data_IF_646236617660
#
_entry.id   IF_646236617660
#
_cell.length_a   1.000
_cell.length_b   1.000
_cell.length_c   1.000
_cell.angle_alpha   90.00
_cell.angle_beta   90.00
_cell.angle_gamma   90.00
#
_symmetry.space_group_name_H-M   'P 1'
#
loop_
_entity.id
_entity.type
_entity.pdbx_description
1 polymer ?
#
# COMPACT_ATOMS: atom_id res chain seq x y z
N UNK A 1 11.23 8.83 18.76
CA UNK A 1 11.11 8.83 17.68
C UNK A 1 10.83 7.55 16.28
N UNK A 2 9.96 7.21 16.22
CA UNK A 2 10.21 5.81 15.23
C UNK A 2 10.58 6.13 14.12
N UNK A 3 10.88 6.05 13.23
CA UNK A 3 11.37 5.65 11.67
C UNK A 3 10.20 4.42 11.30
N UNK A 4 9.13 4.83 10.21
CA UNK A 4 8.97 3.61 9.33
C UNK A 4 8.95 3.77 7.93
N UNK A 5 9.88 3.58 7.35
CA UNK A 5 10.20 3.32 5.87
C UNK A 5 9.02 2.93 5.01
N UNK A 6 8.46 3.84 3.93
CA UNK A 6 7.52 3.68 3.10
C UNK A 6 8.20 3.32 1.59
N UNK A 7 7.72 2.18 1.23
CA UNK A 7 8.23 1.74 -0.02
C UNK A 7 7.44 2.29 -1.39
N UNK A 8 7.39 2.55 -2.39
CA UNK A 8 6.71 3.01 -3.50
C UNK A 8 6.81 1.69 -4.65
N UNK A 9 6.19 1.42 -4.94
CA UNK A 9 5.75 0.33 -6.22
C UNK A 9 5.26 0.97 -7.41
N UNK A 10 4.84 -0.09 -8.58
CA UNK A 10 4.25 0.19 -10.02
C UNK A 10 3.37 -1.12 -9.87
N UNK A 11 2.26 -1.31 -9.03
CA UNK A 11 1.60 -2.20 -9.29
C UNK A 11 1.67 -3.17 -8.77
N UNK A 12 2.75 -3.22 -8.15
CA UNK A 12 3.31 -4.66 -7.29
C UNK A 12 3.47 -4.60 -6.05
N UNK A 13 2.45 -3.72 -5.41
CA UNK A 13 2.77 -3.64 -3.80
C UNK A 13 2.49 -5.18 -3.15
N UNK A 14 1.26 -5.32 -3.42
CA UNK A 14 0.40 -6.34 -2.62
C UNK A 14 1.40 -7.70 -3.21
N UNK A 15 1.84 -8.12 -4.55
CA UNK A 15 2.75 -9.31 -4.04
C UNK A 15 4.27 -9.20 -3.17
N UNK A 16 5.20 -7.77 -3.55
CA UNK A 16 5.75 -7.08 -2.95
C UNK A 16 5.81 -7.60 -1.35
N UNK A 17 4.92 -6.65 -0.67
CA UNK A 17 4.49 -7.40 0.82
C UNK A 17 4.33 -8.76 1.23
N UNK A 18 3.15 -9.49 0.21
CA UNK A 18 3.44 -10.40 0.47
C UNK A 18 4.71 -11.25 0.42
N UNK A 19 5.18 -11.00 -0.26
CA UNK A 19 6.95 -11.97 -0.27
C UNK A 19 8.06 -11.42 0.57
N UNK A 20 8.05 -10.16 0.98
CA UNK A 20 8.36 -9.56 2.50
C UNK A 20 7.99 -10.26 4.00
N UNK A 21 6.87 -10.65 3.98
CA UNK A 21 5.96 -10.92 4.83
C UNK A 21 6.73 -12.19 5.50
N UNK A 22 6.48 -13.13 3.89
CA UNK A 22 7.42 -14.38 4.04
C UNK A 22 8.90 -14.47 4.23
N UNK A 23 9.28 -14.00 3.47
CA UNK A 23 10.78 -13.69 3.29
C UNK A 23 11.90 -13.17 5.25
N UNK A 24 10.97 -12.62 5.49
CA UNK A 24 11.29 -11.79 7.03
C UNK A 24 10.42 -12.32 7.99
N UNK A 25 9.80 -13.25 7.95
CA UNK A 25 9.06 -13.80 9.33
C UNK A 25 7.61 -12.94 9.62
N UNK A 26 7.07 -11.91 8.76
CA UNK A 26 6.33 -10.73 8.94
C UNK A 26 5.03 -11.14 8.86
N UNK A 27 3.88 -10.10 8.69
CA UNK A 27 2.52 -10.14 8.29
C UNK A 27 2.05 -9.06 8.32
N UNK A 28 1.38 -9.04 6.75
CA UNK A 28 0.48 -7.85 6.12
C UNK A 28 -0.24 -7.60 7.37
N UNK A 29 -0.48 -6.33 7.73
CA UNK A 29 -1.63 -5.76 8.91
C UNK A 29 -2.92 -5.23 8.19
N UNK A 30 -2.40 -4.65 7.38
CA UNK A 30 -3.26 -3.91 6.68
C UNK A 30 -3.25 -4.02 5.27
N UNK A 31 -4.04 -3.44 4.59
CA UNK A 31 -3.96 -3.08 2.81
C UNK A 31 -5.50 -3.03 2.72
N UNK A 32 -5.38 -1.62 1.82
CA UNK A 32 -6.34 -1.26 1.10
C UNK A 32 -5.81 -0.66 -0.37
N UNK A 33 -6.92 -1.07 -1.31
CA UNK A 33 -6.92 -0.24 -2.78
C UNK A 33 -7.45 0.91 -3.06
N UNK A 34 -6.81 1.40 -3.97
CA UNK A 34 -7.17 3.37 -4.29
C UNK A 34 -8.84 3.08 -4.10
N UNK A 35 -9.76 1.90 -5.16
CA UNK A 35 -11.40 2.11 -5.03
C UNK A 35 -11.93 1.82 -3.95
N UNK A 36 -10.95 1.19 -2.33
CA UNK A 36 -11.66 1.30 -1.39
C UNK A 36 -11.50 2.02 -0.52
N UNK A 37 -10.38 3.53 -0.75
CA UNK A 37 -10.57 4.51 -0.60
C UNK A 37 -11.35 5.35 -0.10
N UNK A 38 -12.02 5.83 0.90
CA UNK A 38 -12.83 6.56 1.51
C UNK A 38 -12.81 8.01 1.21
N UNK A 39 -13.42 8.77 0.42
CA UNK A 39 -13.55 10.38 0.29
C UNK A 39 -13.02 10.81 1.90
N UNK A 40 -12.45 11.96 1.88
CA UNK A 40 -12.07 12.90 2.94
C UNK A 40 -12.62 14.19 3.26
N UNK A 41 -12.32 15.21 4.41
CA UNK A 41 -12.99 16.30 4.06
C UNK A 41 -12.17 17.71 2.71
N UNK A 42 -12.90 17.87 2.06
CA UNK A 42 -12.86 18.22 0.64
C UNK A 42 -12.00 17.60 -0.18
N UNK A 43 -12.18 16.66 -0.56
CA UNK A 43 -11.22 15.43 -1.45
C UNK A 43 -12.11 14.39 -2.03
N UNK A 44 -12.29 14.33 -3.25
CA UNK A 44 -13.19 13.36 -3.46
C UNK A 44 -12.10 11.72 -3.40
N UNK A 45 -12.97 11.01 -3.03
CA UNK A 45 -12.33 9.46 -3.16
C UNK A 45 -11.60 9.80 -4.21
N UNK A 46 -10.68 8.40 -4.58
CA UNK A 46 -10.31 7.58 -5.82
C UNK A 46 -10.92 7.26 -6.98
N UNK A 47 -12.07 7.33 -7.00
CA UNK A 47 -13.29 6.60 -8.15
C UNK A 47 -13.24 6.87 -9.33
N UNK A 48 -12.50 8.03 -9.60
CA UNK A 48 -12.43 8.88 -10.76
C UNK A 48 -11.27 8.49 -11.04
N UNK A 49 -10.34 7.91 -10.72
CA UNK A 49 -8.80 7.28 -11.85
C UNK A 49 -9.35 6.33 -12.54
N UNK A 50 -7.99 6.34 -13.46
CA UNK A 50 -8.21 4.89 -14.64
C UNK A 50 -8.48 3.95 -13.90
N UNK A 51 -9.23 2.99 -14.68
CA UNK A 51 -9.51 1.36 -13.87
C UNK A 51 -8.48 0.74 -13.46
N UNK A 52 -7.23 0.79 -14.08
CA UNK A 52 -5.96 0.20 -13.71
C UNK A 52 -5.28 0.24 -12.78
N UNK A 53 -5.66 2.01 -12.26
CA UNK A 53 -4.72 2.58 -10.80
C UNK A 53 -6.36 2.43 -10.26
N UNK A 54 -7.08 2.20 -10.19
CA UNK A 54 -7.77 1.32 -8.72
C UNK A 54 -8.07 0.07 -8.63
N UNK A 55 -7.51 -0.83 -8.93
CA UNK A 55 -6.86 -2.08 -8.61
C UNK A 55 -6.21 -1.87 -7.57
N UNK A 56 -5.09 -0.79 -7.86
CA UNK A 56 -3.54 -0.47 -7.14
C UNK A 56 -3.95 -0.55 -5.81
N UNK A 57 -2.45 -0.86 -4.62
CA UNK A 57 -2.60 -0.67 -3.43
C UNK A 57 -2.40 1.08 -2.88
N UNK A 58 -3.26 1.78 -2.31
CA UNK A 58 -3.31 2.85 -1.85
C UNK A 58 -2.73 2.49 -0.56
N UNK A 59 -2.77 1.88 0.17
CA UNK A 59 -2.05 1.42 1.74
C UNK A 59 -1.63 0.25 1.68
N UNK A 60 -0.58 -0.30 2.52
CA UNK A 60 -0.41 -1.57 2.95
C UNK A 60 0.31 -1.26 4.31
N UNK A 61 0.36 -2.50 5.19
CA UNK A 61 1.57 -2.34 6.31
C UNK A 61 1.89 -3.72 6.71
N UNK A 62 2.88 -3.81 6.51
CA UNK A 62 3.92 -5.11 7.49
C UNK A 62 4.72 -4.73 8.48
N UNK A 63 4.42 -5.77 9.37
CA UNK A 63 4.86 -5.87 11.04
C UNK A 63 5.81 -6.95 10.61
N UNK A 64 7.13 -6.92 11.38
CA UNK A 64 8.07 -7.75 11.47
C UNK A 64 8.67 -7.77 12.75
N UNK A 65 8.12 -8.01 14.07
CA UNK A 65 8.66 -8.01 15.22
C UNK A 65 8.05 -7.12 15.45
N UNK A 66 9.18 -5.86 16.34
CA UNK A 66 9.04 -5.05 16.52
C UNK A 66 9.13 -3.67 15.30
N UNK A 67 9.27 -3.65 13.95
CA UNK A 67 9.62 -3.16 12.68
C UNK A 67 7.96 -2.76 12.17
N UNK A 68 8.07 -1.68 11.51
CA UNK A 68 6.73 -1.74 10.39
C UNK A 68 7.47 -1.27 9.36
N UNK A 69 7.32 -1.46 7.98
CA UNK A 69 7.15 -1.44 6.51
C UNK A 69 5.82 -0.64 6.57
N UNK A 70 5.83 0.42 5.62
CA UNK A 70 4.64 0.75 4.67
C UNK A 70 4.58 0.80 3.30
N UNK A 71 4.20 0.61 2.34
CA UNK A 71 3.89 0.73 1.38
C UNK A 71 2.89 1.21 0.44
N UNK A 72 2.77 1.42 -1.17
CA UNK A 72 2.01 2.01 -1.62
C UNK A 72 2.67 1.62 -3.78
N UNK A 73 1.06 1.42 -4.34
CA UNK A 73 1.78 1.52 -5.87
C UNK A 73 1.49 2.99 -5.86
N UNK A 74 2.51 3.70 -6.61
CA UNK A 74 2.47 5.25 -7.47
C UNK A 74 1.70 5.05 -8.67
N UNK A 75 0.69 6.48 -8.64
CA UNK A 75 -0.12 6.44 -9.24
C UNK A 75 0.79 6.88 -10.89
N UNK A 76 2.27 6.37 -11.21
CA UNK A 76 2.89 6.89 -12.21
C UNK A 76 3.83 6.18 -12.90
N UNK A 77 3.56 4.25 -11.90
CA UNK A 77 4.06 3.02 -12.84
C UNK A 77 3.93 2.67 -13.59
N UNK A 78 4.13 2.98 -15.02
CA UNK A 78 4.28 1.81 -16.20
C UNK A 78 3.30 2.05 -17.23
#
# INVERSE_FOLDING_TARGET
>A
MRLIPFLGFSGQAHEAMAFYAKALGGQVTSEMKYRDMPPSDGMPGCNEMPAQTLDHVAHSQLEIGNAIVMAADGPGGG
#
